data_IF_352509991419
#
_entry.id   IF_352509991419
#
_cell.length_a   1.000
_cell.length_b   1.000
_cell.length_c   1.000
_cell.angle_alpha   90.00
_cell.angle_beta   90.00
_cell.angle_gamma   90.00
#
_symmetry.space_group_name_H-M   'P 1'
#
loop_
_entity.id
_entity.type
_entity.pdbx_description
1 polymer ?
#
# COMPACT_ATOMS: atom_id res chain seq x y z
N UNK A 1 -8.16 20.96 -22.64
CA UNK A 1 -7.92 20.18 -21.27
C UNK A 1 -7.52 19.27 -20.95
N UNK A 2 -6.47 18.39 -19.80
CA UNK A 2 -6.38 17.10 -19.70
C UNK A 2 -7.43 16.93 -18.81
N UNK A 3 -8.22 15.50 -19.27
CA UNK A 3 -9.32 15.17 -18.45
C UNK A 3 -8.62 14.79 -17.03
N UNK A 4 -9.67 15.10 -16.07
CA UNK A 4 -9.43 14.72 -14.51
C UNK A 4 -9.28 13.10 -14.71
N UNK A 5 -8.13 12.59 -14.19
CA UNK A 5 -8.41 11.15 -13.64
C UNK A 5 -8.45 10.90 -11.85
N UNK A 6 -9.09 10.15 -11.24
CA UNK A 6 -8.62 9.97 -9.81
C UNK A 6 -8.96 8.19 -9.94
N UNK A 7 -7.42 8.32 -8.97
CA UNK A 7 -6.49 6.60 -9.34
C UNK A 7 -7.53 6.49 -7.56
N UNK A 8 -8.23 5.35 -6.54
CA UNK A 8 -7.95 4.61 -5.82
C UNK A 8 -7.19 3.53 -5.45
N UNK A 9 -6.44 3.08 -4.52
CA UNK A 9 -5.37 2.62 -4.21
C UNK A 9 -5.53 1.56 -2.63
N UNK A 10 -6.35 0.19 -3.14
CA UNK A 10 -6.80 -0.19 -1.65
C UNK A 10 -5.60 -1.33 -1.50
N UNK A 11 -5.18 -0.54 -0.42
CA UNK A 11 -3.33 -0.96 -0.59
C UNK A 11 -2.76 -1.63 1.27
N UNK A 12 -2.64 -2.33 1.61
CA UNK A 12 -1.67 -2.41 2.81
C UNK A 12 -0.47 -2.59 3.13
N UNK A 13 0.09 -1.92 3.77
CA UNK A 13 1.71 -1.68 3.93
C UNK A 13 2.79 -2.76 4.16
N UNK A 14 1.98 -3.57 5.14
CA UNK A 14 2.53 -5.03 4.80
C UNK A 14 2.34 -6.01 3.61
N UNK A 15 1.91 -5.58 3.03
CA UNK A 15 1.99 -6.44 1.69
C UNK A 15 2.91 -5.81 0.23
N UNK A 16 3.42 -6.92 0.24
CA UNK A 16 4.81 -6.81 -0.83
C UNK A 16 4.35 -6.48 -2.01
N UNK A 17 3.23 -7.47 -2.43
CA UNK A 17 2.34 -6.82 -3.82
C UNK A 17 1.76 -5.27 -3.74
N UNK A 18 1.42 -5.07 -2.61
CA UNK A 18 0.93 -3.27 -2.80
C UNK A 18 2.56 -2.71 -3.46
N UNK A 19 3.68 -3.17 -2.80
CA UNK A 19 4.64 -2.00 -2.83
C UNK A 19 5.58 -2.34 -4.42
N UNK A 20 5.19 -3.42 -5.04
CA UNK A 20 5.44 -3.88 -6.35
C UNK A 20 4.50 -3.47 -7.49
N UNK A 21 2.90 -3.09 -7.04
CA UNK A 21 1.99 -2.51 -7.75
C UNK A 21 1.82 -1.13 -7.69
N UNK A 22 2.61 -0.08 -6.71
CA UNK A 22 2.87 0.97 -6.52
C UNK A 22 4.11 1.38 -7.51
N UNK A 23 5.29 0.53 -7.77
CA UNK A 23 6.46 0.83 -8.92
C UNK A 23 5.38 1.19 -10.16
N UNK A 24 4.43 -0.26 -10.17
CA UNK A 24 3.82 -0.43 -11.58
C UNK A 24 3.35 0.37 -11.81
N UNK A 25 2.20 1.17 -10.95
CA UNK A 25 1.48 2.35 -10.88
C UNK A 25 2.32 3.90 -11.72
N UNK A 26 3.57 4.42 -11.15
CA UNK A 26 4.15 5.03 -11.19
C UNK A 26 4.84 4.93 -12.66
N UNK A 27 5.27 4.24 -13.20
CA UNK A 27 5.47 3.48 -14.48
C UNK A 27 4.55 3.87 -15.32
N UNK A 28 3.18 3.33 -15.06
CA UNK A 28 1.72 3.55 -15.59
C UNK A 28 1.61 4.81 -16.08
N UNK A 29 1.96 5.91 -14.92
CA UNK A 29 1.74 6.98 -15.00
C UNK A 29 2.47 7.62 -16.02
N UNK A 30 3.50 7.12 -16.04
CA UNK A 30 4.71 7.62 -17.35
C UNK A 30 4.02 7.69 -18.35
N UNK A 31 4.34 6.32 -18.45
CA UNK A 31 3.34 5.74 -19.33
C UNK A 31 1.77 6.87 -20.42
N UNK A 32 1.44 6.85 -19.29
CA UNK A 32 -0.26 7.86 -19.82
C UNK A 32 -0.08 9.52 -20.33
N UNK A 33 1.40 9.66 -19.64
CA UNK A 33 1.61 10.86 -20.02
C UNK A 33 0.93 12.22 -19.42
N UNK A 34 0.66 13.11 -20.93
CA UNK A 34 -0.29 14.20 -20.58
C UNK A 34 -1.60 13.93 -20.85
N UNK A 35 -2.12 12.98 -20.96
CA UNK A 35 -3.30 12.22 -21.33
C UNK A 35 -4.65 12.65 -20.18
N UNK A 36 -3.73 12.11 -18.88
CA UNK A 36 -4.85 13.13 -17.65
C UNK A 36 -4.46 13.89 -16.43
N UNK A 37 -4.98 14.76 -15.90
CA UNK A 37 -4.97 15.18 -15.18
C UNK A 37 -4.80 14.20 -13.70
N UNK A 38 -4.09 13.73 -13.27
CA UNK A 38 -4.34 12.29 -12.35
C UNK A 38 -4.00 12.72 -11.05
N UNK A 39 -5.18 12.24 -10.11
CA UNK A 39 -5.03 12.37 -8.65
C UNK A 39 -4.82 10.77 -7.98
N UNK A 40 -4.03 10.60 -7.07
CA UNK A 40 -3.93 9.47 -6.30
C UNK A 40 -3.96 9.24 -5.14
N UNK A 41 -5.15 8.70 -5.02
CA UNK A 41 -5.30 8.34 -2.49
C UNK A 41 -4.99 7.00 -2.53
N UNK A 42 -4.94 6.64 -1.35
CA UNK A 42 -4.42 5.42 -1.40
C UNK A 42 -5.48 5.27 0.17
N UNK A 43 -6.33 4.46 -0.27
CA UNK A 43 -7.57 3.67 0.71
C UNK A 43 -6.93 2.38 1.93
N UNK A 44 -7.33 2.19 3.01
CA UNK A 44 -7.00 1.42 3.87
C UNK A 44 -7.18 -0.33 3.44
N UNK A 45 -6.74 -0.89 3.82
CA UNK A 45 -7.36 -2.55 4.32
C UNK A 45 -6.14 -3.31 4.39
N UNK A 46 -6.66 -3.35 5.95
CA UNK A 46 -5.47 -4.33 6.45
C UNK A 46 -5.98 -5.84 6.05
N UNK A 47 -4.71 -6.70 5.54
CA UNK A 47 -4.41 -8.16 5.50
C UNK A 47 -5.10 -9.00 6.67
N UNK A 48 -4.60 -8.61 7.77
CA UNK A 48 -5.04 -9.08 8.75
C UNK A 48 -5.99 -7.90 9.75
N UNK A 49 -6.91 -7.51 10.22
CA UNK A 49 -7.37 -6.78 10.92
C UNK A 49 -7.63 -7.26 12.69
N UNK A 50 -7.21 -8.56 12.53
CA UNK A 50 -7.42 -9.02 13.50
C UNK A 50 -6.08 -9.20 14.79
N UNK A 51 -4.65 -8.50 14.02
CA UNK A 51 -3.63 -8.48 14.73
C UNK A 51 -3.24 -7.71 15.55
N UNK A 52 -2.74 -8.26 16.51
CA UNK A 52 -2.99 -7.54 18.04
C UNK A 52 -1.97 -6.13 17.19
N UNK A 53 -2.22 -5.54 18.66
CA UNK A 53 -1.75 -4.00 18.31
C UNK A 53 0.13 -4.08 18.85
N UNK A 54 0.76 -4.83 19.43
CA UNK A 54 2.18 -4.97 19.25
C UNK A 54 2.71 -5.42 17.83
N UNK A 55 1.69 -6.32 17.31
CA UNK A 55 1.70 -7.26 16.27
C UNK A 55 2.44 -8.60 16.81
N UNK A 56 3.13 -9.25 15.79
CA UNK A 56 3.40 -10.69 16.35
C UNK A 56 4.86 -10.87 15.51
N UNK A 57 5.69 -12.18 15.95
CA UNK A 57 6.70 -13.13 14.93
C UNK A 57 6.42 -13.08 13.90
N UNK A 58 6.75 -12.14 12.67
CA UNK A 58 7.28 -12.88 11.22
C UNK A 58 7.29 -14.36 11.40
N UNK A 59 7.88 -15.14 11.90
CA UNK A 59 7.69 -16.72 11.34
C UNK A 59 6.65 -17.16 11.86
N UNK A 60 6.21 -16.70 13.21
CA UNK A 60 5.09 -16.99 14.10
C UNK A 60 4.12 -16.80 13.21
N UNK A 61 4.05 -15.80 12.58
CA UNK A 61 2.50 -15.41 11.35
C UNK A 61 2.63 -15.87 10.14
N UNK A 62 3.64 -16.34 9.60
CA UNK A 62 4.18 -16.59 8.23
C UNK A 62 3.78 -18.30 8.02
N UNK A 63 4.53 -18.77 9.53
CA UNK A 63 4.34 -20.50 10.11
C UNK A 63 2.51 -20.60 9.70
N UNK A 64 1.70 -19.95 10.26
CA UNK A 64 0.52 -20.39 10.86
C UNK A 64 -0.31 -19.90 9.26
N UNK A 65 -0.17 -19.23 8.38
CA UNK A 65 -0.29 -18.22 7.42
C UNK A 65 0.09 -19.41 6.32
N UNK A 66 0.81 -19.93 6.22
CA UNK A 66 1.10 -20.52 5.10
C UNK A 66 1.65 -22.03 5.25
N UNK A 67 1.42 -22.70 6.62
CA UNK A 67 1.76 -23.84 7.02
C UNK A 67 3.22 -24.61 7.31
N UNK A 68 3.94 -23.66 6.57
CA UNK A 68 5.57 -23.54 6.72
C UNK A 68 6.07 -22.63 6.71
N UNK A 69 7.33 -22.75 7.26
CA UNK A 69 8.41 -21.51 7.04
C UNK A 69 9.06 -21.54 5.67
N UNK A 70 8.84 -23.17 4.99
CA UNK A 70 9.47 -23.30 3.70
C UNK A 70 8.93 -22.82 2.48
N UNK A 71 7.45 -22.82 2.78
CA UNK A 71 6.33 -22.25 1.71
C UNK A 71 6.93 -21.00 2.03
N UNK A 72 6.22 -20.16 3.38
CA UNK A 72 6.91 -19.04 3.03
C UNK A 72 8.46 -18.48 2.69
N UNK A 73 9.00 -19.06 2.86
CA UNK A 73 10.28 -18.47 2.03
C UNK A 73 10.27 -19.16 0.26
N UNK A 74 9.76 -19.65 -0.10
CA UNK A 74 9.20 -19.86 -1.38
C UNK A 74 8.64 -18.63 -1.96
N UNK A 75 7.81 -18.50 -1.28
CA UNK A 75 6.66 -17.41 -1.53
C UNK A 75 7.84 -16.11 -1.51
N UNK A 76 8.64 -15.43 -0.34
CA UNK A 76 9.13 -14.39 -0.47
C UNK A 76 9.74 -14.25 -1.82
N UNK A 77 10.83 -15.82 -1.99
CA UNK A 77 11.70 -15.22 -2.91
C UNK A 77 10.93 -14.95 -4.36
N UNK A 78 9.95 -16.16 -4.73
CA UNK A 78 8.81 -15.46 -6.02
C UNK A 78 8.95 -13.87 -5.92
N UNK A 79 8.36 -13.46 -4.68
CA UNK A 79 8.10 -11.69 -4.01
C UNK A 79 9.56 -11.14 -4.44
N UNK A 80 10.38 -11.44 -3.91
CA UNK A 80 11.61 -10.90 -4.34
C UNK A 80 12.36 -10.48 -5.99
N UNK A 81 11.98 -11.80 -6.44
CA UNK A 81 12.53 -11.86 -7.86
C UNK A 81 11.51 -10.82 -8.64
N UNK A 82 10.34 -10.75 -8.59
CA UNK A 82 9.59 -9.66 -8.66
C UNK A 82 9.48 -8.50 -8.56
N UNK A 83 10.05 -8.13 -7.62
CA UNK A 83 10.76 -6.92 -6.43
C UNK A 83 12.14 -6.01 -7.08
N UNK A 84 12.77 -6.99 -7.88
CA UNK A 84 13.89 -6.68 -7.88
C UNK A 84 13.85 -6.46 -9.72
N UNK A 85 12.55 -6.53 -10.35
CA UNK A 85 12.44 -6.24 -12.07
C UNK A 85 11.55 -5.11 -11.47
N UNK A 86 11.43 -4.02 -10.12
CA UNK A 86 10.77 -3.06 -9.69
C UNK A 86 11.46 -2.35 -9.22
N UNK A 87 12.97 -2.55 -9.19
CA UNK A 87 14.17 -1.63 -8.38
C UNK A 87 14.04 -2.10 -6.66
N UNK A 88 13.59 -2.97 -6.03
CA UNK A 88 13.10 -2.81 -4.85
C UNK A 88 13.93 -4.20 -4.09
N UNK A 89 14.85 -3.80 -3.38
CA UNK A 89 15.93 -4.70 -2.71
C UNK A 89 14.62 -5.20 -1.38
N UNK A 90 13.90 -6.05 -1.49
CA UNK A 90 13.65 -7.16 -0.02
C UNK A 90 14.29 -7.72 0.74
N UNK A 91 14.15 -6.91 1.91
CA UNK A 91 15.06 -7.68 3.30
C UNK A 91 14.13 -8.16 4.16
N UNK A 92 13.65 -9.26 3.47
CA UNK A 92 12.86 -10.41 3.91
C UNK A 92 13.36 -11.34 5.01
N UNK A 93 14.73 -11.74 5.05
CA UNK A 93 15.50 -12.40 6.05
C UNK A 93 16.10 -11.54 7.38
N UNK A 94 15.42 -10.17 7.37
CA UNK A 94 15.92 -9.10 8.54
C UNK A 94 14.76 -8.92 9.33
N UNK A 95 13.69 -9.49 8.35
CA UNK A 95 12.15 -9.03 8.84
C UNK A 95 11.86 -9.80 10.30
N UNK A 96 11.50 -9.03 11.26
CA UNK A 96 11.51 -9.97 12.98
C UNK A 96 10.01 -10.06 13.18
N UNK A 97 9.52 -9.11 12.61
CA UNK A 97 8.03 -8.58 13.19
C UNK A 97 7.20 -8.45 11.87
N UNK A 98 5.33 -8.93 12.36
CA UNK A 98 4.78 -8.26 11.37
C UNK A 98 3.57 -7.73 12.21
N UNK A 99 3.35 -6.13 11.74
CA UNK A 99 2.95 -5.40 12.82
C UNK A 99 1.33 -5.22 12.46
N UNK A 100 0.57 -4.84 13.32
CA UNK A 100 -0.82 -3.98 13.10
C UNK A 100 -0.44 -2.81 11.91
N UNK A 101 -1.17 -2.38 11.25
CA UNK A 101 -0.95 -2.03 10.18
C UNK A 101 -1.86 -0.37 10.83
N UNK A 102 -3.03 -0.43 11.35
CA UNK A 102 -3.96 0.39 11.73
C UNK A 102 -3.73 1.85 12.02
N UNK A 103 -2.65 1.61 12.60
CA UNK A 103 -1.28 3.14 12.88
C UNK A 103 -0.69 3.56 11.68
N UNK A 104 0.08 2.87 10.93
CA UNK A 104 0.18 3.20 9.47
C UNK A 104 -0.57 3.72 8.52
N UNK A 105 -2.02 3.56 8.41
CA UNK A 105 -2.89 3.75 8.35
C UNK A 105 -3.56 4.96 8.50
N UNK A 106 -3.69 5.26 9.75
CA UNK A 106 -3.92 6.71 10.59
C UNK A 106 -3.02 7.06 9.95
N UNK A 107 -1.68 6.77 9.97
CA UNK A 107 -0.55 8.00 9.24
C UNK A 107 -0.82 8.69 7.56
N UNK A 108 -1.42 7.24 7.11
CA UNK A 108 -1.66 7.78 5.83
C UNK A 108 -2.75 8.80 5.32
N UNK A 109 -4.15 8.47 6.19
CA UNK A 109 -5.17 9.36 5.76
C UNK A 109 -4.88 10.60 6.24
N UNK A 110 -3.92 10.90 7.58
CA UNK A 110 -3.18 12.57 7.69
C UNK A 110 -2.86 13.19 6.69
N UNK A 111 -1.70 12.32 6.13
CA UNK A 111 -0.92 12.91 5.22
C UNK A 111 -1.34 13.12 4.10
N UNK A 112 -2.50 12.40 3.62
CA UNK A 112 -2.77 12.72 2.41
C UNK A 112 -3.99 13.57 2.66
N UNK A 113 -4.36 14.53 3.96
CA UNK A 113 -4.92 15.77 3.78
C UNK A 113 -3.84 16.87 3.59
N UNK A 114 -2.78 16.52 3.99
CA UNK A 114 -1.89 17.70 3.41
C UNK A 114 -0.85 17.40 1.98
N UNK A 115 -0.95 16.73 1.76
CA UNK A 115 -0.24 16.45 0.08
C UNK A 115 0.48 15.81 0.24
N UNK A 116 0.58 14.97 1.42
CA UNK A 116 1.93 13.99 1.91
C UNK A 116 1.90 12.56 1.63
N UNK A 117 0.80 12.52 1.45
CA UNK A 117 0.33 10.90 1.36
C UNK A 117 1.06 10.35 0.70
N UNK A 118 1.29 10.52 -0.48
CA UNK A 118 2.38 9.34 -1.75
C UNK A 118 4.01 9.24 -0.38
N UNK A 119 4.71 10.42 -0.16
CA UNK A 119 5.78 10.41 0.62
C UNK A 119 5.26 9.90 2.08
N UNK A 120 4.35 9.28 2.71
CA UNK A 120 4.33 8.66 3.64
C UNK A 120 4.11 7.35 3.46
N UNK A 121 2.94 6.85 2.54
CA UNK A 121 3.02 5.52 1.63
C UNK A 121 4.30 4.78 1.06
N UNK A 122 5.16 5.40 0.27
CA UNK A 122 6.63 5.22 0.24
C UNK A 122 7.62 4.79 1.45
N UNK A 123 7.90 6.10 2.07
CA UNK A 123 8.72 5.99 3.18
C UNK A 123 7.75 5.15 4.05
N UNK A 124 6.74 4.43 4.25
CA UNK A 124 6.21 3.52 5.06
C UNK A 124 6.80 1.43 4.38
N UNK A 125 6.42 1.68 2.78
CA UNK A 125 6.87 0.45 2.55
C UNK A 125 8.55 0.68 2.60
N UNK A 126 9.72 1.50 2.21
CA UNK A 126 10.81 1.48 2.54
C UNK A 126 11.23 0.88 3.89
N UNK A 127 10.62 1.73 4.86
CA UNK A 127 10.48 1.14 6.34
C UNK A 127 10.81 -0.33 6.38
N UNK A 128 9.43 -0.66 5.67
CA UNK A 128 9.18 -2.24 6.33
C UNK A 128 9.77 -2.83 5.57
N UNK A 129 10.08 -3.10 4.02
CA UNK A 129 10.36 -4.10 3.08
C UNK A 129 11.99 -4.15 2.85
N UNK A 130 12.73 -2.56 3.12
CA UNK A 130 13.90 -2.26 2.83
C UNK A 130 14.74 -2.39 3.83
N UNK A 131 14.15 -1.71 5.11
CA UNK A 131 15.15 -1.71 6.29
C UNK A 131 14.84 -2.28 6.88
N UNK A 132 13.48 -3.52 7.36
CA UNK A 132 12.92 -4.59 7.95
C UNK A 132 12.58 -3.37 9.08
N UNK A 133 12.04 -2.64 9.30
CA UNK A 133 11.65 -1.66 10.74
C UNK A 133 10.10 -2.13 10.58
N UNK A 134 9.58 -2.14 11.84
CA UNK A 134 8.83 -2.56 12.75
C UNK A 134 7.32 -0.92 12.09
N UNK A 135 6.95 -0.68 10.92
CA UNK A 135 5.86 0.35 11.17
C UNK A 135 4.52 0.40 11.64
N UNK A 136 4.65 -0.84 12.85
CA UNK A 136 3.69 -1.03 14.49
C UNK A 136 4.23 0.30 14.98
N UNK A 137 6.04 0.14 15.46
CA UNK A 137 6.10 1.14 16.49
C UNK A 137 5.83 2.26 15.79
N UNK A 138 5.70 3.28 17.31
CA UNK A 138 5.18 4.95 17.15
C UNK A 138 6.32 5.72 16.71
N UNK A 139 7.78 5.11 17.51
CA UNK A 139 9.15 5.86 17.08
C UNK A 139 9.34 5.51 15.42
N UNK A 140 9.11 4.79 15.05
CA UNK A 140 9.27 4.54 13.26
C UNK A 140 8.11 5.42 12.90
N UNK A 141 7.05 5.12 12.98
CA UNK A 141 6.06 6.13 12.82
C UNK A 141 6.09 8.07 12.64
N UNK A 142 6.55 8.15 13.84
CA UNK A 142 7.16 9.49 14.32
C UNK A 142 8.26 10.01 13.20
N UNK A 143 9.03 9.21 13.13
CA UNK A 143 10.18 9.40 12.24
C UNK A 143 10.08 9.32 10.79
N UNK A 144 8.50 8.78 10.01
CA UNK A 144 8.14 9.10 8.70
C UNK A 144 7.54 10.17 9.11
N UNK A 145 6.92 10.48 9.60
CA UNK A 145 5.66 11.76 10.39
C UNK A 145 6.47 12.99 9.38
N UNK A 146 7.83 12.94 10.76
CA UNK A 146 8.63 14.46 10.90
C UNK A 146 9.17 14.14 9.19
N UNK A 147 9.45 12.95 8.41
CA UNK A 147 10.50 12.83 7.21
C UNK A 147 9.32 13.76 6.20
N UNK A 148 8.41 13.21 6.01
CA UNK A 148 7.19 13.78 5.47
C UNK A 148 6.35 14.87 5.07
N UNK A 149 7.50 15.50 6.58
CA UNK A 149 6.51 17.07 6.78
C UNK A 149 5.00 16.67 7.34
N UNK A 150 4.70 15.87 7.84
CA UNK A 150 3.45 16.21 8.32
C UNK A 150 3.33 16.24 9.60
N UNK A 151 2.58 17.50 9.83
CA UNK A 151 1.89 17.86 11.04
C UNK A 151 1.14 16.93 11.86
N UNK A 152 0.65 17.26 13.51
CA UNK A 152 -0.65 16.74 13.84
C UNK A 152 -0.09 15.07 14.16
N UNK A 153 0.44 14.86 14.12
CA UNK A 153 0.62 13.10 14.49
C UNK A 153 1.23 12.76 15.92
N UNK A 154 0.34 12.08 16.44
CA UNK A 154 -0.38 10.61 16.16
C UNK A 154 -1.94 11.85 16.78
N UNK A 155 -1.61 13.00 17.48
CA UNK A 155 -3.44 13.56 17.58
C UNK A 155 -4.25 13.70 16.82
N UNK A 156 -3.92 14.22 15.98
CA UNK A 156 -4.84 14.48 14.88
C UNK A 156 -5.26 13.19 14.13
N UNK A 157 -5.10 12.67 14.10
CA UNK A 157 -4.92 11.18 13.28
C UNK A 157 -6.18 10.46 13.59
N UNK A 158 -7.27 10.61 12.53
CA UNK A 158 -8.78 9.88 13.21
C UNK A 158 -8.46 8.50 12.77
N UNK A 159 -8.84 7.10 14.00
CA UNK A 159 -9.05 6.10 13.94
C UNK A 159 -10.37 5.99 13.31
N UNK A 160 -11.37 6.31 13.60
CA UNK A 160 -12.67 6.29 13.28
C UNK A 160 -12.90 5.92 11.51
N UNK A 161 -12.05 6.99 10.88
CA UNK A 161 -12.38 7.52 9.81
C UNK A 161 -11.59 6.28 8.81
N UNK A 162 -10.61 5.44 9.46
CA UNK A 162 -9.81 4.57 8.79
C UNK A 162 -10.79 3.17 8.99
N UNK A 163 -11.43 2.83 9.65
CA UNK A 163 -12.46 1.88 9.89
C UNK A 163 -13.09 1.76 8.73
N UNK A 164 -14.11 3.04 8.96
CA UNK A 164 -15.08 3.72 8.20
C UNK A 164 -14.49 3.46 6.70
N UNK A 165 -13.77 3.58 6.45
CA UNK A 165 -12.99 3.26 5.10
C UNK A 165 -12.87 2.25 4.58
N UNK A 166 -12.08 1.26 5.71
CA UNK A 166 -12.00 -0.16 5.12
C UNK A 166 -13.40 -1.13 5.17
N UNK A 167 -13.95 -0.55 5.79
CA UNK A 167 -15.72 -1.27 6.07
C UNK A 167 -16.00 -1.14 4.23
N UNK A 168 -16.06 0.38 4.00
CA UNK A 168 -16.72 0.51 2.69
C UNK A 168 -15.76 -0.45 1.36
N UNK A 169 -14.29 -0.22 1.50
CA UNK A 169 -14.28 -1.23 0.84
C UNK A 169 -14.12 -2.50 0.44
N UNK A 170 -14.32 -2.85 1.50
CA UNK A 170 -15.04 -4.55 1.99
C UNK A 170 -16.43 -4.05 1.11
N UNK A 171 -17.25 -3.93 2.17
CA UNK A 171 -18.83 -4.01 1.58
C UNK A 171 -19.11 -3.44 -0.19
N UNK A 172 -17.58 -2.79 -0.59
CA UNK A 172 -18.00 -3.26 -2.49
C UNK A 172 -17.43 -3.80 -3.06
N UNK A 173 -16.91 -5.19 -2.13
CA UNK A 173 -16.69 -6.08 -2.68
C UNK A 173 -15.18 -6.55 -2.58
N UNK A 174 -14.06 -5.48 -2.16
CA UNK A 174 -12.95 -6.15 -2.42
C UNK A 174 -12.85 -6.72 -1.34
N UNK A 175 -11.63 -7.59 -1.80
CA UNK A 175 -11.04 -8.49 -1.15
C UNK A 175 -9.74 -8.99 -0.91
N UNK A 176 -9.07 -8.10 -1.63
CA UNK A 176 -7.64 -8.39 -2.23
C UNK A 176 -7.15 -6.93 -1.97
N UNK A 177 -5.41 -7.16 -2.52
CA UNK A 177 -4.65 -5.57 -2.75
C UNK A 177 -3.51 -6.24 -3.21
N UNK A 178 -2.40 -5.43 -4.22
CA UNK A 178 -3.09 -3.81 -3.96
C UNK A 178 -4.50 -4.23 -5.11
N UNK A 179 -5.60 -3.32 -4.79
CA UNK A 179 -6.85 -2.71 -6.12
C UNK A 179 -6.66 -1.82 -6.38
N UNK A 180 -6.65 -1.51 -7.57
CA UNK A 180 -6.72 -0.20 -8.50
C UNK A 180 -8.04 0.57 -8.96
N UNK A 181 -8.69 1.44 -8.34
CA UNK A 181 -9.98 1.96 -8.62
C UNK A 181 -10.12 2.81 -9.39
N UNK A 182 -10.16 2.97 -10.79
CA UNK A 182 -9.83 4.29 -11.87
C UNK A 182 -11.47 5.29 -12.13
N UNK A 183 -11.66 6.01 -11.78
CA UNK A 183 -12.96 7.11 -11.46
C UNK A 183 -13.90 6.59 -10.97
N UNK A 184 -13.78 5.60 -9.80
CA UNK A 184 -14.77 4.51 -9.57
C UNK A 184 -15.55 3.91 -10.51
N UNK A 185 -15.45 3.62 -11.50
CA UNK A 185 -15.87 3.34 -12.80
C UNK A 185 -15.49 1.82 -13.12
N UNK A 186 -13.93 1.48 -12.94
CA UNK A 186 -13.29 0.31 -13.44
C UNK A 186 -12.09 0.24 -11.76
N UNK A 187 -12.49 -1.69 -11.90
CA UNK A 187 -11.60 -1.84 -10.88
C UNK A 187 -10.46 -2.87 -11.74
N UNK A 188 -9.37 -2.89 -10.94
CA UNK A 188 -8.08 -3.79 -11.05
C UNK A 188 -7.43 -4.57 -10.06
N UNK A 189 -7.57 -5.47 -9.52
CA UNK A 189 -7.01 -6.18 -9.10
C UNK A 189 -5.69 -6.84 -8.88
N UNK A 190 -5.14 -7.21 -8.23
CA UNK A 190 -3.35 -7.34 -8.20
C UNK A 190 -2.43 -6.01 -8.81
N UNK A 191 -1.07 -6.55 -8.54
CA UNK A 191 -0.48 -5.67 -9.56
C UNK A 191 0.44 -6.28 -10.81
N UNK A 192 -1.12 -5.67 -11.76
CA UNK A 192 -0.93 -5.71 -13.34
C UNK A 192 0.83 -5.08 -13.67
N UNK A 193 0.84 -5.62 -14.96
CA UNK A 193 2.35 -4.89 -15.75
C UNK A 193 1.80 -3.45 -15.99
N UNK A 194 2.79 -2.49 -15.96
CA UNK A 194 2.30 -1.31 -16.09
C UNK A 194 1.73 -0.85 -17.45
N UNK A 195 1.81 -1.57 -18.62
CA UNK A 195 1.28 -1.40 -19.73
C UNK A 195 -0.40 -1.51 -19.81
N UNK A 196 -0.57 -2.69 -18.39
CA UNK A 196 -2.26 -2.66 -18.62
C UNK A 196 -2.93 -1.95 -17.70
N UNK A 197 -2.16 -1.52 -16.06
CA UNK A 197 -2.40 -0.09 -15.61
C UNK A 197 -3.08 1.24 -16.50
N UNK A 198 -1.93 1.43 -17.81
CA UNK A 198 -2.08 2.27 -18.22
C UNK A 198 -2.76 2.08 -19.68
N UNK A 199 -3.45 1.05 -19.58
CA UNK A 199 -5.05 0.81 -20.55
C UNK A 199 -6.03 0.91 -19.67
N UNK A 200 -5.99 0.30 -18.26
CA UNK A 200 -6.66 0.39 -17.92
C UNK A 200 -7.43 1.89 -17.07
N UNK A 201 -6.84 2.86 -17.38
CA UNK A 201 -6.56 4.12 -16.94
C UNK A 201 -7.39 4.72 -18.30
N UNK A 202 -7.01 4.49 -19.69
CA UNK A 202 -7.28 5.49 -20.97
C UNK A 202 -9.22 4.58 -20.95
N UNK A 203 -9.11 3.51 -20.59
CA UNK A 203 -10.54 2.68 -20.54
C UNK A 203 -11.11 3.90 -19.86
N UNK A 204 -11.17 3.77 -18.18
CA UNK A 204 -11.88 4.73 -17.39
C UNK A 204 -12.09 5.81 -17.74
N UNK A 205 -10.82 6.82 -18.61
CA UNK A 205 -11.81 8.00 -19.54
C UNK A 205 -12.10 7.87 -20.89
N UNK A 206 -12.51 6.46 -21.19
CA UNK A 206 -13.23 6.77 -22.37
C UNK A 206 -14.99 6.41 -22.45
N UNK A 207 -14.65 5.84 -20.35
CA UNK A 207 -16.03 5.55 -20.12
C UNK A 207 -16.91 6.32 -19.79
N UNK A 208 -18.23 6.76 -20.92
CA UNK A 208 -18.70 7.39 -20.03
C UNK A 208 -19.94 7.61 -18.91
#
# INVERSE_FOLDING_TARGET
>A
MRKPLRIEVVSDVVCPWCYIGKRRLEKALVLLGDEAQVSVRYLPFQLNPAMPQGGMSRAEYRKAKFGSIERSRQLDARVAAEGRGEGIEFAFERMARTPSTLAAHRLIELAQRQGAGQAVVEHLFRAYFEQAKDVGDPKVLEGIAKRSGVSGWPQEADAKGVAALEEEMRGIGISAVPTFIFDRKLGVSGAHPPEALAQAMREALSAK
#
